data_IF_665448704718
#
_entry.id   IF_665448704718
#
_cell.length_a   1.000
_cell.length_b   1.000
_cell.length_c   1.000
_cell.angle_alpha   90.00
_cell.angle_beta   90.00
_cell.angle_gamma   90.00
#
_symmetry.space_group_name_H-M   'P 1'
#
loop_
_entity.id
_entity.type
_entity.pdbx_description
1 polymer ?
#
# COMPACT_ATOMS: atom_id res chain seq x y z
N UNK A 1 -10.38 2.86 -3.08
CA UNK A 1 -11.03 2.06 -3.18
C UNK A 1 -10.16 1.11 -3.05
N UNK A 2 -8.24 0.75 -3.81
CA UNK A 2 -7.69 0.13 -3.80
C UNK A 2 -7.19 -0.07 -2.45
N UNK A 3 -6.89 0.48 -1.41
CA UNK A 3 -6.50 -0.38 -0.44
C UNK A 3 -7.93 -0.76 0.70
N UNK A 4 -8.91 -0.52 0.11
CA UNK A 4 -9.85 -1.35 0.78
C UNK A 4 -10.13 -2.88 0.20
N UNK A 5 -9.35 -3.16 -0.78
CA UNK A 5 -9.60 -4.64 -1.27
C UNK A 5 -8.12 -5.73 -0.87
N UNK A 6 -7.39 -4.75 -0.54
CA UNK A 6 -6.12 -5.37 0.36
C UNK A 6 -6.46 -5.92 1.67
N UNK A 7 -7.09 -5.01 2.16
CA UNK A 7 -7.72 -5.61 3.44
C UNK A 7 -8.94 -6.73 3.67
N UNK A 8 -9.96 -5.94 2.81
CA UNK A 8 -11.49 -7.48 2.74
C UNK A 8 -10.93 -8.36 1.63
N UNK A 9 -10.22 -8.46 0.60
CA UNK A 9 -10.45 -9.75 -0.47
C UNK A 9 -8.54 -10.26 0.00
N UNK A 10 -7.45 -9.65 0.38
CA UNK A 10 -6.22 -10.53 0.50
C UNK A 10 -5.69 -10.09 2.02
N UNK A 11 -6.14 -9.95 2.79
CA UNK A 11 -6.09 -9.68 4.63
C UNK A 11 -4.85 -9.17 4.71
N UNK A 12 -4.67 -7.89 3.86
CA UNK A 12 -3.14 -7.26 3.98
C UNK A 12 -3.53 -5.89 4.06
N UNK A 13 -3.34 -5.73 6.11
CA UNK A 13 -2.88 -4.31 6.21
C UNK A 13 -2.21 -3.20 5.64
N UNK A 14 -2.51 -2.29 5.20
CA UNK A 14 -1.62 -1.04 4.67
C UNK A 14 -2.08 -0.21 4.91
N UNK A 15 -1.70 1.35 4.63
CA UNK A 15 -1.97 2.40 5.10
C UNK A 15 -2.06 3.17 4.12
N UNK A 16 -3.21 3.74 3.38
CA UNK A 16 -3.38 4.76 2.54
C UNK A 16 -3.33 6.53 2.58
N UNK A 17 -3.16 7.23 1.78
CA UNK A 17 -2.93 9.08 2.07
C UNK A 17 -1.54 9.38 1.94
N UNK A 18 -1.84 10.57 2.77
CA UNK A 18 -0.55 11.95 2.82
C UNK A 18 0.22 11.23 3.77
N UNK A 19 0.37 10.47 4.54
CA UNK A 19 1.26 10.44 5.95
C UNK A 19 1.59 11.42 6.53
N UNK A 20 1.02 12.58 6.46
CA UNK A 20 1.40 13.61 7.04
C UNK A 20 2.95 13.94 6.69
N UNK A 21 2.97 13.81 5.16
CA UNK A 21 4.19 14.12 4.36
C UNK A 21 4.04 14.71 3.38
N UNK A 22 3.02 16.29 3.46
CA UNK A 22 2.57 16.65 2.32
C UNK A 22 3.87 17.02 1.48
N UNK A 23 4.84 17.93 2.03
CA UNK A 23 5.91 18.42 0.96
C UNK A 23 6.53 16.77 -0.40
N UNK A 24 6.71 15.91 1.00
CA UNK A 24 6.94 14.78 -0.02
C UNK A 24 6.02 14.63 -1.19
N UNK A 25 4.71 14.58 -0.82
CA UNK A 25 3.76 13.81 -1.63
C UNK A 25 3.76 15.11 -3.09
N UNK A 26 3.99 16.69 -2.28
CA UNK A 26 4.18 17.60 -3.48
C UNK A 26 5.00 17.30 -4.59
N UNK A 27 6.34 17.02 -3.31
CA UNK A 27 7.76 16.82 -5.02
C UNK A 27 7.52 15.36 -5.58
N UNK A 28 7.12 14.22 -5.30
CA UNK A 28 6.53 13.04 -6.08
C UNK A 28 5.38 13.13 -6.95
N UNK A 29 4.53 14.07 -7.01
CA UNK A 29 3.43 14.40 -7.96
C UNK A 29 1.77 13.66 -7.16
N UNK A 30 2.23 13.38 -5.78
CA UNK A 30 1.05 12.48 -5.31
C UNK A 30 -0.28 13.46 -3.98
N UNK A 31 0.32 14.71 -4.35
CA UNK A 31 -0.43 15.60 -3.45
C UNK A 31 -1.71 15.27 -3.25
N UNK A 32 -2.68 15.06 -4.77
CA UNK A 32 -4.17 15.36 -4.64
C UNK A 32 -4.36 13.34 -4.57
N UNK A 33 -3.78 12.60 -4.68
CA UNK A 33 -3.70 11.36 -4.30
C UNK A 33 -3.50 10.39 -3.40
N UNK A 34 -2.78 11.17 -2.71
CA UNK A 34 -1.45 10.30 -2.13
C UNK A 34 -0.87 9.40 -2.42
N UNK A 35 -0.74 8.11 -1.23
CA UNK A 35 -0.09 6.67 -1.44
C UNK A 35 -0.60 5.58 -1.13
N UNK A 36 -0.37 4.56 -1.20
CA UNK A 36 -0.52 3.34 -0.07
C UNK A 36 1.08 2.97 0.12
N UNK A 37 0.89 2.98 1.39
CA UNK A 37 2.75 2.14 1.94
C UNK A 37 2.44 0.92 2.86
N UNK A 38 3.15 -0.13 3.08
CA UNK A 38 3.47 -1.20 3.58
C UNK A 38 4.83 -0.49 4.44
N UNK A 39 4.29 -1.34 5.51
CA UNK A 39 5.21 -0.62 6.90
C UNK A 39 5.61 -2.50 7.51
N UNK A 40 6.87 -2.98 6.48
CA UNK A 40 7.63 -3.88 7.28
C UNK A 40 8.27 -3.82 8.63
N UNK A 41 7.76 -5.00 9.63
CA UNK A 41 8.12 -4.94 10.65
C UNK A 41 9.03 -6.11 11.15
N UNK A 42 9.74 -6.65 12.31
CA UNK A 42 10.55 -7.58 12.56
C UNK A 42 9.83 -9.24 11.93
N UNK A 43 8.55 -8.83 12.59
CA UNK A 43 7.80 -10.46 12.65
C UNK A 43 7.38 -10.76 11.35
N UNK A 44 7.64 -9.83 10.58
CA UNK A 44 7.24 -10.01 8.97
C UNK A 44 7.80 -11.06 7.97
N UNK A 45 7.45 -11.55 7.67
CA UNK A 45 7.93 -12.79 6.98
C UNK A 45 8.17 -12.35 4.86
N UNK A 46 9.23 -13.23 4.44
CA UNK A 46 9.40 -12.77 2.96
C UNK A 46 8.04 -13.45 1.89
N UNK A 47 7.30 -14.67 2.78
CA UNK A 47 5.87 -15.02 2.30
C UNK A 47 4.77 -14.16 2.35
N UNK A 48 4.51 -13.54 3.69
CA UNK A 48 3.68 -12.27 3.31
C UNK A 48 3.89 -11.27 2.42
N UNK A 49 5.70 -10.62 2.30
CA UNK A 49 5.70 -9.86 1.33
C UNK A 49 5.50 -10.48 -0.15
N UNK A 50 6.10 -11.85 -0.36
CA UNK A 50 5.37 -12.38 -1.47
C UNK A 50 4.17 -12.30 -1.96
N UNK A 51 2.93 -12.44 -0.74
CA UNK A 51 1.27 -12.46 -0.98
C UNK A 51 0.98 -10.80 -1.02
N UNK A 52 1.98 -10.09 -0.43
CA UNK A 52 1.51 -8.67 -0.79
C UNK A 52 1.54 -8.64 -2.61
N UNK A 53 3.03 -8.85 -2.89
CA UNK A 53 3.02 -8.31 -4.63
C UNK A 53 2.43 -9.21 -5.54
N UNK A 54 1.92 -9.98 -5.27
CA UNK A 54 0.72 -11.00 -5.54
C UNK A 54 -0.64 -9.91 -6.10
N UNK A 55 -0.84 -9.59 -4.34
CA UNK A 55 -2.22 -8.54 -4.48
C UNK A 55 -2.55 -7.45 -5.28
N UNK A 56 -0.81 -6.99 -5.33
CA UNK A 56 -0.58 -5.41 -5.89
C UNK A 56 -0.67 -5.40 -7.34
N UNK A 57 -0.40 -6.92 -7.86
CA UNK A 57 -0.24 -7.40 -9.18
C UNK A 57 -1.60 -7.51 -9.75
N UNK A 58 -2.35 -8.70 -9.02
CA UNK A 58 -3.63 -8.41 -8.99
C UNK A 58 -4.69 -7.61 -9.37
N UNK A 59 -4.47 -6.78 -7.95
CA UNK A 59 -5.23 -5.30 -8.33
C UNK A 59 -4.36 -4.23 -9.24
N UNK A 60 -3.48 -4.36 -10.19
CA UNK A 60 -3.32 -3.18 -11.01
C UNK A 60 -3.53 -3.59 -12.41
N UNK A 61 -3.49 -5.18 -12.26
CA UNK A 61 -4.42 -5.55 -13.85
C UNK A 61 -6.03 -5.76 -14.00
N UNK A 62 -6.79 -4.89 -12.77
CA UNK A 62 -8.18 -5.25 -12.48
C UNK A 62 -8.87 -3.65 -13.05
#
# INVERSE_FOLDING_TARGET
MQLRELDEKYSIAARGGIHCACLAHETIGTQNTGTVRFSVGVFNTIKEADKALEAVNAIAKS
#
